data_IF_146386085787
#
_entry.id   IF_146386085787
#
_cell.length_a   1.000
_cell.length_b   1.000
_cell.length_c   1.000
_cell.angle_alpha   90.00
_cell.angle_beta   90.00
_cell.angle_gamma   90.00
#
_symmetry.space_group_name_H-M   'P 1'
#
loop_
_entity.id
_entity.type
_entity.pdbx_description
1 polymer ?
#
# COMPACT_ATOMS: atom_id res chain seq x y z
N UNK A 1 -26.96 -55.64 -34.74
CA UNK A 1 -25.95 -55.14 -35.27
C UNK A 1 -26.01 -53.88 -33.90
N UNK A 2 -25.08 -53.62 -33.03
CA UNK A 2 -24.77 -52.53 -32.20
C UNK A 2 -24.80 -51.07 -33.00
N UNK A 3 -25.08 -49.88 -32.19
CA UNK A 3 -24.96 -49.61 -30.78
C UNK A 3 -26.24 -48.23 -30.35
N UNK A 4 -26.15 -48.20 -29.00
CA UNK A 4 -26.87 -46.89 -28.32
C UNK A 4 -25.84 -45.59 -28.62
N UNK A 5 -26.97 -44.31 -28.40
CA UNK A 5 -26.06 -43.44 -27.85
C UNK A 5 -26.62 -42.25 -27.08
N UNK A 6 -27.02 -42.30 -26.03
CA UNK A 6 -27.69 -41.63 -24.52
C UNK A 6 -26.55 -39.99 -25.04
N UNK A 7 -27.27 -38.86 -25.33
CA UNK A 7 -26.59 -37.57 -25.23
C UNK A 7 -27.31 -36.89 -24.46
N UNK A 8 -26.42 -36.48 -22.85
CA UNK A 8 -26.69 -36.00 -21.92
C UNK A 8 -26.16 -34.69 -21.66
N UNK A 9 -27.14 -33.26 -22.00
CA UNK A 9 -26.29 -31.98 -22.14
C UNK A 9 -25.88 -31.89 -21.04
N UNK A 10 -24.82 -31.91 -20.73
CA UNK A 10 -23.53 -31.95 -18.69
C UNK A 10 -23.45 -30.42 -19.05
N UNK A 11 -24.16 -29.69 -18.32
CA UNK A 11 -23.54 -28.46 -17.51
C UNK A 11 -22.01 -27.88 -17.64
N UNK A 12 -22.06 -26.70 -18.45
CA UNK A 12 -20.25 -26.42 -17.97
C UNK A 12 -20.71 -24.80 -17.61
N UNK A 13 -21.19 -25.15 -16.42
CA UNK A 13 -20.60 -24.21 -15.28
C UNK A 13 -19.10 -23.33 -15.05
N UNK A 14 -18.89 -22.63 -16.00
CA UNK A 14 -17.75 -22.00 -15.80
C UNK A 14 -17.40 -21.31 -14.58
N UNK A 15 -17.02 -22.20 -13.45
CA UNK A 15 -16.60 -21.52 -11.98
C UNK A 15 -15.24 -20.68 -13.00
N UNK A 16 -15.59 -19.42 -12.85
CA UNK A 16 -14.26 -18.63 -12.94
C UNK A 16 -13.81 -18.80 -11.97
N UNK A 17 -12.27 -19.60 -12.32
CA UNK A 17 -10.85 -19.58 -11.28
C UNK A 17 -10.19 -18.29 -11.12
N UNK A 18 -10.91 -17.27 -9.93
CA UNK A 18 -9.59 -16.47 -9.51
C UNK A 18 -8.43 -17.06 -9.03
N UNK A 19 -7.41 -16.84 -9.59
CA UNK A 19 -6.21 -17.06 -9.19
C UNK A 19 -6.20 -16.63 -8.02
N UNK A 20 -6.19 -17.49 -5.95
CA UNK A 20 -5.76 -16.92 -5.18
C UNK A 20 -4.36 -16.70 -5.46
N UNK A 21 -4.07 -15.62 -4.64
CA UNK A 21 -2.29 -15.60 -4.29
C UNK A 21 -1.17 -14.84 -5.39
N UNK A 22 -1.76 -13.82 -6.35
CA UNK A 22 -0.54 -12.63 -6.21
C UNK A 22 0.18 -12.64 -5.31
N UNK A 23 1.87 -12.27 -5.34
CA UNK A 23 2.24 -12.31 -4.37
C UNK A 23 1.66 -10.70 -2.91
N UNK A 24 1.79 -11.20 -1.95
CA UNK A 24 1.82 -10.07 -0.92
C UNK A 24 3.09 -9.36 -1.01
N UNK A 25 2.11 -7.86 -1.03
CA UNK A 25 3.19 -7.02 -1.52
C UNK A 25 3.10 -6.04 0.06
N UNK A 26 4.67 -6.16 0.69
CA UNK A 26 4.26 -4.64 1.88
C UNK A 26 4.94 -3.29 1.78
N UNK A 27 4.44 -2.56 2.33
CA UNK A 27 4.83 -1.52 2.42
C UNK A 27 5.71 -1.45 3.85
N UNK A 28 6.78 -0.56 3.33
CA UNK A 28 7.75 0.02 4.73
C UNK A 28 7.59 1.43 5.47
N UNK A 29 7.80 0.95 6.54
CA UNK A 29 8.06 2.18 7.63
C UNK A 29 8.82 2.41 8.48
N UNK A 30 9.60 3.63 8.48
CA UNK A 30 10.62 3.86 9.90
C UNK A 30 10.11 5.64 10.69
N UNK A 31 10.52 5.33 11.83
CA UNK A 31 10.64 6.80 12.29
C UNK A 31 11.71 7.53 12.24
N UNK A 32 11.23 8.78 11.76
CA UNK A 32 12.49 10.23 11.82
C UNK A 32 12.31 10.57 12.97
N UNK A 33 13.00 10.59 14.04
CA UNK A 33 12.73 11.68 15.03
C UNK A 33 11.47 11.58 15.61
N UNK A 34 9.86 12.63 15.27
CA UNK A 34 8.74 12.32 15.39
C UNK A 34 7.61 12.24 14.66
N UNK A 35 8.36 11.77 13.19
CA UNK A 35 7.76 12.67 11.71
C UNK A 35 8.16 10.75 11.04
N UNK A 36 6.88 10.27 10.70
CA UNK A 36 6.74 8.73 10.00
C UNK A 36 7.39 8.93 8.54
N UNK A 37 8.45 8.32 8.52
CA UNK A 37 9.02 7.79 6.90
C UNK A 37 7.78 6.38 6.28
N UNK A 38 7.82 6.86 5.40
CA UNK A 38 6.64 5.88 4.21
C UNK A 38 7.54 5.45 3.34
N UNK A 39 7.78 3.79 3.15
CA UNK A 39 8.31 3.17 1.68
C UNK A 39 7.40 2.79 1.24
N UNK A 40 6.06 3.29 -0.04
CA UNK A 40 5.35 2.13 -0.63
C UNK A 40 6.08 1.44 -1.93
N UNK A 41 5.51 0.23 -1.99
CA UNK A 41 6.22 -0.66 -3.31
C UNK A 41 6.13 0.40 -4.25
N UNK A 42 6.57 0.61 -5.22
CA UNK A 42 5.99 0.60 -6.67
C UNK A 42 6.97 0.09 -7.53
N UNK A 43 6.48 0.00 -8.66
CA UNK A 43 6.41 -0.78 -10.33
C UNK A 43 7.75 0.36 -10.49
N UNK A 44 8.66 -0.21 -11.80
CA UNK A 44 9.27 0.67 -12.35
C UNK A 44 8.66 1.48 -13.42
N UNK A 45 8.69 3.09 -13.44
CA UNK A 45 7.51 4.45 -13.70
C UNK A 45 6.15 4.66 -13.15
N UNK A 46 5.94 3.44 -12.23
CA UNK A 46 4.97 4.25 -11.17
C UNK A 46 5.02 5.13 -10.53
N UNK A 47 4.21 5.96 -10.57
CA UNK A 47 4.24 7.44 -9.34
C UNK A 47 3.37 7.70 -8.67
N UNK A 48 3.67 7.76 -6.98
CA UNK A 48 2.83 8.49 -5.99
C UNK A 48 2.14 10.12 -6.35
N UNK A 49 0.94 10.15 -6.34
CA UNK A 49 0.47 11.55 -6.87
C UNK A 49 -0.34 12.07 -5.10
N UNK A 50 -0.98 11.04 -4.32
CA UNK A 50 -1.66 11.53 -2.97
C UNK A 50 -0.93 10.41 -2.40
N UNK A 51 -0.78 10.42 -0.62
CA UNK A 51 -1.09 9.91 0.46
C UNK A 51 -2.00 10.30 1.25
N UNK A 52 -2.66 9.54 2.22
CA UNK A 52 -3.38 9.53 3.17
C UNK A 52 -3.27 8.97 4.26
N UNK A 53 -3.71 8.95 5.80
CA UNK A 53 -3.73 8.32 6.34
C UNK A 53 -5.11 7.85 7.08
N UNK A 54 -5.58 6.80 7.56
CA UNK A 54 -6.54 6.44 7.85
C UNK A 54 -6.92 5.52 8.65
N UNK A 55 -8.06 5.51 9.08
CA UNK A 55 -8.31 4.54 10.29
C UNK A 55 -9.71 4.01 10.53
N UNK A 56 -10.01 3.04 10.80
CA UNK A 56 -11.07 2.51 10.92
C UNK A 56 -12.13 3.21 11.98
N UNK A 57 -13.01 3.57 11.10
CA UNK A 57 -13.92 3.95 11.98
C UNK A 57 -15.00 3.11 13.21
N UNK A 58 -14.82 3.78 14.53
CA UNK A 58 -15.44 2.81 15.78
C UNK A 58 -16.88 2.87 16.16
N UNK A 59 -17.75 3.70 15.20
CA UNK A 59 -18.83 4.25 15.04
C UNK A 59 -19.87 3.87 14.23
N UNK A 60 -18.75 2.94 13.24
CA UNK A 60 -19.68 2.77 12.30
C UNK A 60 -19.90 0.84 12.32
N UNK A 61 -21.20 0.42 12.03
CA UNK A 61 -22.22 -1.03 12.76
C UNK A 61 -21.58 -1.83 11.31
N UNK A 62 -21.49 -0.46 9.66
CA UNK A 62 -20.65 -1.23 8.86
C UNK A 62 -19.63 -0.70 8.16
N UNK A 63 -18.26 -1.38 8.07
CA UNK A 63 -17.05 -0.98 8.24
C UNK A 63 -16.71 0.38 7.24
N UNK A 64 -16.00 1.48 7.71
CA UNK A 64 -15.43 2.45 7.03
C UNK A 64 -14.35 3.11 7.40
N UNK A 65 -13.43 3.71 6.74
CA UNK A 65 -12.23 4.52 7.46
C UNK A 65 -12.97 6.14 7.67
N UNK A 66 -12.01 6.55 8.69
CA UNK A 66 -11.71 8.01 9.02
C UNK A 66 -10.42 8.80 8.47
N UNK A 67 -9.99 9.71 7.65
CA UNK A 67 -8.88 10.66 7.05
C UNK A 67 -7.93 11.22 8.68
N UNK A 68 -7.28 10.98 8.76
CA UNK A 68 -6.71 11.66 9.51
C UNK A 68 -5.73 12.47 9.51
N UNK A 69 -5.21 12.86 8.16
CA UNK A 69 -4.08 13.35 7.35
C UNK A 69 -4.01 13.05 5.92
N UNK A 70 -3.84 14.20 4.78
CA UNK A 70 -4.27 13.97 3.17
C UNK A 70 -3.35 15.03 2.85
N UNK A 71 -2.50 14.45 2.11
CA UNK A 71 -1.28 15.60 1.20
C UNK A 71 -1.57 14.79 -0.40
N UNK A 72 -0.79 15.64 -1.50
CA UNK A 72 -0.79 15.96 -2.91
C UNK A 72 0.02 16.39 -3.50
N UNK A 73 0.19 16.06 -4.72
CA UNK A 73 1.27 16.42 -5.69
C UNK A 73 2.77 16.57 -4.89
N UNK A 74 3.29 15.21 -5.06
CA UNK A 74 4.65 14.89 -4.47
C UNK A 74 5.61 16.43 -5.37
N UNK A 75 6.61 16.78 -4.13
CA UNK A 75 7.55 17.90 -4.51
C UNK A 75 8.51 17.61 -5.48
N UNK A 76 9.45 16.11 -4.54
CA UNK A 76 10.47 15.81 -4.19
C UNK A 76 10.34 14.60 -5.72
N UNK A 77 11.44 14.03 -6.22
CA UNK A 77 11.63 12.61 -7.28
C UNK A 77 11.57 11.53 -6.14
N UNK A 78 11.66 11.93 -4.47
CA UNK A 78 11.72 10.70 -3.80
C UNK A 78 10.22 10.55 -3.46
N UNK A 79 9.61 11.30 -3.20
CA UNK A 79 8.09 10.99 -2.66
C UNK A 79 7.12 10.68 -4.15
N UNK A 80 7.32 11.36 -5.53
CA UNK A 80 6.96 10.82 -6.43
C UNK A 80 7.26 9.11 -6.80
N UNK A 81 8.59 8.99 -6.28
CA UNK A 81 9.15 7.39 -6.12
C UNK A 81 8.20 6.43 -4.94
N UNK A 82 7.97 7.00 -4.21
CA UNK A 82 7.34 6.63 -2.67
C UNK A 82 7.43 6.13 -2.01
N UNK A 83 8.56 7.08 -1.57
CA UNK A 83 9.29 7.33 0.09
C UNK A 83 9.21 9.00 0.20
N UNK A 84 8.16 9.34 1.21
CA UNK A 84 7.41 10.40 1.62
C UNK A 84 7.45 10.49 2.77
N UNK A 85 7.64 11.80 3.64
CA UNK A 85 7.71 11.92 4.95
C UNK A 85 6.20 12.30 5.39
N UNK A 86 5.00 11.89 6.28
CA UNK A 86 4.55 12.28 6.77
C UNK A 86 4.12 13.49 7.73
N UNK A 87 3.59 14.35 7.19
CA UNK A 87 3.43 16.16 7.32
C UNK A 87 4.97 16.78 7.36
N UNK A 88 5.96 16.50 6.87
CA UNK A 88 7.19 16.83 6.06
C UNK A 88 7.15 18.05 5.39
N UNK A 89 7.41 19.21 5.07
CA UNK A 89 6.85 20.25 3.92
C UNK A 89 7.73 19.92 2.93
N UNK A 90 8.45 18.94 2.99
CA UNK A 90 9.35 18.57 1.76
C UNK A 90 8.64 17.53 0.90
N UNK A 91 7.72 16.85 1.11
CA UNK A 91 7.17 15.56 0.33
C UNK A 91 6.29 15.92 -0.21
N UNK A 92 4.92 16.96 -0.05
CA UNK A 92 3.94 17.25 -0.72
C UNK A 92 3.71 18.45 -0.78
N UNK A 93 2.99 19.12 -2.16
CA UNK A 93 3.53 20.50 -2.24
C UNK A 93 1.83 20.71 -1.63
N UNK A 94 0.66 20.22 -1.25
CA UNK A 94 -0.23 20.25 -0.83
C UNK A 94 -0.88 19.27 0.30
N UNK A 95 -1.27 20.23 1.60
CA UNK A 95 -1.66 19.64 2.32
C UNK A 95 -3.22 19.64 2.69
N UNK A 96 -3.82 18.80 2.20
CA UNK A 96 -5.38 18.57 2.39
C UNK A 96 -6.15 18.51 3.53
N UNK A 97 -5.32 17.68 4.42
CA UNK A 97 -5.91 17.43 5.65
C UNK A 97 -4.67 17.09 6.46
N UNK A 98 -4.33 18.46 7.87
CA UNK A 98 -3.36 18.39 8.53
C UNK A 98 -3.64 16.92 9.37
N UNK A 99 -2.61 16.59 9.91
CA UNK A 99 -2.82 15.75 11.10
C UNK A 99 -3.02 16.79 12.16
N UNK A 100 -4.35 16.04 13.46
CA UNK A 100 -4.43 16.88 14.40
C UNK A 100 -3.66 15.92 15.63
N UNK A 101 -2.72 16.09 16.05
CA UNK A 101 -2.98 15.41 17.28
C UNK A 101 -1.17 14.62 16.74
N UNK A 102 -1.30 13.44 18.05
CA UNK A 102 -0.44 11.77 17.53
C UNK A 102 -0.85 11.12 16.52
N UNK A 103 -0.01 10.39 15.66
CA UNK A 103 -0.43 9.33 15.58
C UNK A 103 -1.17 7.77 16.13
N UNK A 104 -2.25 7.63 15.92
CA UNK A 104 -2.91 6.34 16.75
C UNK A 104 -1.73 5.07 16.50
N UNK A 105 -1.78 4.56 17.71
CA UNK A 105 -1.56 2.98 17.55
C UNK A 105 -1.31 2.23 16.37
N UNK A 106 -2.46 2.04 15.74
CA UNK A 106 -2.70 1.52 14.67
C UNK A 106 -3.66 2.08 13.59
N UNK A 107 -3.25 2.12 11.92
CA UNK A 107 -3.74 3.06 11.32
C UNK A 107 -2.92 2.54 9.65
N UNK A 108 -3.46 2.89 9.20
CA UNK A 108 -3.23 2.57 7.41
C UNK A 108 -2.85 4.15 6.72
N UNK A 109 -1.87 3.58 5.76
CA UNK A 109 -0.87 4.77 5.00
C UNK A 109 -1.60 4.19 3.23
N UNK A 110 -2.54 5.27 2.50
CA UNK A 110 -3.08 4.98 1.66
C UNK A 110 -2.28 5.74 0.36
N UNK A 111 -1.95 5.36 -0.17
CA UNK A 111 -1.49 6.30 -2.01
C UNK A 111 -2.60 6.09 -3.44
N UNK A 112 -2.81 7.02 -3.85
CA UNK A 112 -2.92 7.24 -5.04
C UNK A 112 -1.85 7.34 -5.63
N UNK A 113 -1.82 6.05 -6.95
CA UNK A 113 -0.70 5.82 -7.60
C UNK A 113 -1.36 6.08 -9.59
N UNK A 114 0.28 6.24 -10.03
CA UNK A 114 -0.09 6.47 -11.68
C UNK A 114 0.63 5.14 -12.06
N UNK A 115 -0.06 4.17 -12.71
CA UNK A 115 0.91 2.95 -13.58
C UNK A 115 0.33 3.27 -14.82
N UNK A 116 1.43 3.35 -16.00
CA UNK A 116 1.24 3.46 -17.79
C UNK A 116 -0.46 4.38 -17.66
N UNK A 117 -0.44 5.82 -17.35
CA UNK A 117 -1.33 6.70 -17.26
C UNK A 117 -2.52 6.15 -16.36
N UNK A 118 -2.63 5.22 -15.82
CA UNK A 118 -3.62 4.32 -15.08
C UNK A 118 -3.56 4.27 -13.77
N UNK A 119 -4.86 4.99 -12.65
CA UNK A 119 -5.08 5.28 -11.59
C UNK A 119 -5.35 3.74 -10.92
N UNK A 120 -3.98 4.03 -9.94
CA UNK A 120 -3.98 2.21 -9.08
C UNK A 120 -3.72 3.00 -7.84
N UNK A 121 -4.02 2.07 -6.73
CA UNK A 121 -3.98 2.10 -5.25
C UNK A 121 -2.96 1.55 -4.85
N UNK A 122 -2.05 2.08 -3.70
CA UNK A 122 -1.62 1.16 -2.84
C UNK A 122 -1.81 1.74 -1.02
N UNK A 123 -1.52 0.47 -0.39
CA UNK A 123 -2.02 0.82 0.95
C UNK A 123 -1.06 -0.26 1.79
N UNK A 124 -0.60 0.28 3.12
CA UNK A 124 -0.07 -0.38 4.13
C UNK A 124 -0.21 -0.29 5.41
N UNK A 125 -0.65 -1.40 6.29
CA UNK A 125 -0.74 -1.56 7.70
C UNK A 125 0.26 -0.67 8.47
N UNK A 126 0.24 -0.11 9.57
CA UNK A 126 0.95 0.37 10.44
C UNK A 126 0.56 0.13 12.20
N UNK A 127 2.00 -0.72 12.42
CA UNK A 127 1.69 -0.76 14.12
C UNK A 127 2.76 -0.05 14.80
N UNK A 128 2.12 1.35 15.26
CA UNK A 128 3.44 2.03 15.76
C UNK A 128 4.18 1.50 17.17
N UNK A 129 2.94 0.68 17.55
CA UNK A 129 4.20 0.15 18.81
C UNK A 129 5.71 -0.86 18.48
N UNK A 130 5.14 -1.52 17.24
CA UNK A 130 5.76 -2.41 16.66
C UNK A 130 7.32 -1.57 16.29
N UNK A 131 6.51 -0.61 15.51
CA UNK A 131 7.53 0.61 14.85
C UNK A 131 8.05 1.13 15.15
N UNK A 132 7.76 2.04 16.50
CA UNK A 132 8.97 2.60 17.85
C UNK A 132 9.93 1.30 18.26
N UNK A 133 9.57 0.34 18.87
CA UNK A 133 10.25 -0.63 19.33
C UNK A 133 11.51 -1.17 18.02
N UNK A 134 11.68 -0.88 16.66
CA UNK A 134 12.12 -1.18 15.93
C UNK A 134 13.82 -0.96 15.71
N UNK A 135 14.95 -1.08 16.22
CA UNK A 135 16.14 -0.70 15.31
C UNK A 135 16.77 -1.17 14.01
N UNK A 136 16.58 0.66 13.45
CA UNK A 136 16.73 0.67 11.89
C UNK A 136 17.75 1.14 11.66
N UNK A 137 18.42 1.05 10.81
CA UNK A 137 19.70 1.76 9.50
C UNK A 137 18.38 2.95 9.24
N UNK A 138 19.81 3.80 8.71
CA UNK A 138 19.07 5.10 7.90
C UNK A 138 18.33 4.10 6.54
N UNK A 139 18.78 3.49 6.00
CA UNK A 139 18.46 3.02 4.52
C UNK A 139 16.98 1.54 4.95
N UNK A 140 17.02 1.47 5.95
CA UNK A 140 15.99 0.50 6.68
C UNK A 140 14.78 0.74 7.24
N UNK A 141 13.70 -0.10 6.35
CA UNK A 141 12.25 -0.17 6.94
C UNK A 141 11.88 -1.30 7.53
N UNK A 142 10.84 -1.39 8.01
CA UNK A 142 10.23 -2.19 9.20
C UNK A 142 8.73 -2.56 8.37
N UNK A 143 8.51 -3.70 8.04
CA UNK A 143 7.18 -3.85 7.40
C UNK A 143 6.00 -4.32 8.70
N UNK A 144 4.76 -4.39 8.33
CA UNK A 144 3.99 -4.60 9.42
C UNK A 144 4.02 -5.78 9.56
N UNK A 145 4.65 -7.02 9.31
CA UNK A 145 5.25 -8.07 9.75
C UNK A 145 6.05 -8.36 10.05
N UNK A 146 7.26 -7.47 10.90
CA UNK A 146 8.20 -7.18 11.50
C UNK A 146 9.52 -7.34 10.62
N UNK A 147 9.34 -7.64 9.60
CA UNK A 147 10.41 -7.81 8.41
C UNK A 147 11.23 -6.58 7.78
N UNK A 148 12.63 -6.58 8.35
CA UNK A 148 13.02 -5.13 7.79
C UNK A 148 13.50 -5.26 6.53
N UNK A 149 12.94 -4.26 5.75
CA UNK A 149 13.51 -4.36 4.36
C UNK A 149 14.05 -2.99 3.83
N UNK A 150 15.20 -2.93 3.02
CA UNK A 150 15.94 -1.59 2.30
C UNK A 150 14.76 -1.36 1.55
N UNK A 151 14.67 -0.29 0.80
CA UNK A 151 13.68 0.60 -0.41
C UNK A 151 13.74 -0.43 -1.40
N UNK A 152 14.81 -0.74 -2.40
CA UNK A 152 15.01 -1.81 -3.05
C UNK A 152 14.60 -3.03 -2.84
N UNK A 153 13.88 -3.77 -1.91
CA UNK A 153 13.78 -4.90 -1.37
C UNK A 153 12.09 -4.78 -1.13
N UNK A 154 12.04 -3.39 -0.81
CA UNK A 154 10.25 -3.20 -0.81
C UNK A 154 9.53 -3.05 -2.17
N UNK A 155 10.29 -2.01 -3.37
CA UNK A 155 10.17 -2.31 -4.53
C UNK A 155 10.32 -3.51 -5.22
N UNK A 156 10.86 -4.41 -4.89
CA UNK A 156 11.15 -5.77 -5.36
C UNK A 156 10.14 -6.87 -5.34
N UNK A 157 9.03 -6.45 -4.58
CA UNK A 157 7.59 -7.27 -4.03
C UNK A 157 6.72 -6.91 -5.10
N UNK A 158 6.56 -5.65 -5.41
CA UNK A 158 5.66 -5.51 -6.50
C UNK A 158 5.42 -5.98 -7.40
N UNK A 159 4.39 -6.54 -7.65
CA UNK A 159 4.45 -7.44 -8.68
C UNK A 159 3.68 -6.82 -10.04
N UNK A 160 4.52 -6.31 -10.95
CA UNK A 160 4.43 -5.82 -11.86
C UNK A 160 3.26 -5.98 -13.05
N UNK A 161 2.93 -7.24 -13.48
CA UNK A 161 2.37 -8.02 -14.69
C UNK A 161 3.17 -8.16 -15.82
N UNK A 162 3.73 -9.16 -16.12
CA UNK A 162 4.55 -9.50 -17.25
C UNK A 162 5.40 -9.10 -18.55
N UNK A 163 5.93 -9.35 -19.17
CA UNK A 163 7.10 -9.95 -19.45
C UNK A 163 8.37 -9.23 -19.32
N UNK A 164 9.39 -9.37 -19.49
CA UNK A 164 10.78 -9.53 -19.75
C UNK A 164 10.59 -10.14 -21.50
#
# INVERSE_FOLDING_TARGET
MFPALLAGVAMVALSSCIPPNGPITYSGFRMEGAGLLVAMPLCPGETVESAEIVVPRKDKKEGGFETLWSAREPRTAEARGGVFQVNGPDSFARVTKELSGTLPDEFYVDTRQVRDGKEVSGSGYVDLTELDSAELRDDEFITHKGKVMTRDEINAQAYCGGKK
#
